data_IF_808350791488
#
_entry.id   IF_808350791488
#
_cell.length_a   1.000
_cell.length_b   1.000
_cell.length_c   1.000
_cell.angle_alpha   90.00
_cell.angle_beta   90.00
_cell.angle_gamma   90.00
#
_symmetry.space_group_name_H-M   'P 1'
#
loop_
_entity.id
_entity.type
_entity.pdbx_description
1 polymer ?
#
# COMPACT_ATOMS: atom_id res chain seq x y z
N UNK A 1 -8.13 4.50 -16.89
CA UNK A 1 -8.86 5.70 -17.16
C UNK A 1 -10.04 5.54 -16.27
N UNK A 2 -10.61 6.88 -15.61
CA UNK A 2 -11.43 6.88 -15.01
C UNK A 2 -12.86 6.61 -15.92
N UNK A 3 -13.92 6.16 -15.44
CA UNK A 3 -15.15 6.35 -16.34
C UNK A 3 -15.72 7.85 -16.39
N UNK A 4 -15.06 8.71 -15.49
CA UNK A 4 -15.44 10.34 -15.57
C UNK A 4 -14.79 10.54 -17.21
N UNK A 5 -13.76 10.30 -17.42
CA UNK A 5 -13.03 10.21 -18.97
C UNK A 5 -14.21 9.54 -19.80
N UNK A 6 -14.69 8.56 -19.98
CA UNK A 6 -15.52 7.97 -21.01
C UNK A 6 -16.94 8.92 -21.10
N UNK A 7 -17.05 9.46 -20.09
CA UNK A 7 -18.76 10.04 -19.78
C UNK A 7 -18.50 11.47 -19.97
N UNK A 8 -17.83 12.67 -20.55
CA UNK A 8 -17.15 13.62 -20.44
C UNK A 8 -18.56 14.09 -21.67
N UNK A 9 -19.06 13.12 -22.51
CA UNK A 9 -19.94 14.09 -23.77
C UNK A 9 -21.19 13.37 -23.54
N UNK A 10 -21.53 12.81 -22.47
CA UNK A 10 -22.48 12.22 -21.97
C UNK A 10 -23.65 12.86 -20.61
N UNK A 11 -23.46 13.93 -20.67
CA UNK A 11 -24.53 14.71 -19.70
C UNK A 11 -25.73 13.83 -18.59
N UNK A 12 -26.69 13.10 -19.61
CA UNK A 12 -27.26 12.92 -19.25
C UNK A 12 -27.08 11.04 -18.49
N UNK A 13 -26.25 10.49 -18.77
CA UNK A 13 -25.34 9.33 -18.28
C UNK A 13 -24.91 9.24 -16.69
N UNK A 14 -24.57 10.77 -16.34
CA UNK A 14 -24.05 11.11 -15.14
C UNK A 14 -25.19 10.89 -13.56
N UNK A 15 -26.15 11.22 -13.81
CA UNK A 15 -27.37 11.17 -12.92
C UNK A 15 -27.32 9.81 -11.83
N UNK A 16 -27.59 8.82 -12.49
CA UNK A 16 -27.52 7.71 -11.91
C UNK A 16 -26.63 7.40 -10.92
N UNK A 17 -25.46 7.07 -11.47
CA UNK A 17 -24.22 6.94 -10.54
C UNK A 17 -24.31 7.87 -9.38
N UNK A 18 -24.25 9.22 -9.91
CA UNK A 18 -23.64 10.70 -8.62
C UNK A 18 -25.73 10.06 -7.48
N UNK A 19 -26.81 10.13 -8.03
CA UNK A 19 -27.68 9.47 -7.01
C UNK A 19 -27.38 7.90 -6.30
N UNK A 20 -26.63 7.11 -6.86
CA UNK A 20 -26.25 6.02 -6.47
C UNK A 20 -25.15 6.57 -5.13
N UNK A 21 -23.98 7.17 -5.11
CA UNK A 21 -23.35 7.28 -4.44
C UNK A 21 -24.25 8.60 -3.22
N UNK A 22 -24.85 8.76 -3.54
CA UNK A 22 -25.72 10.15 -2.63
C UNK A 22 -26.43 9.14 -1.58
N UNK A 23 -27.59 7.83 -2.19
CA UNK A 23 -27.73 7.41 -1.20
C UNK A 23 -26.81 6.27 -0.27
N UNK A 24 -25.36 5.64 -1.01
CA UNK A 24 -24.82 5.41 -0.15
C UNK A 24 -24.59 6.45 0.64
N UNK A 25 -23.64 7.36 0.30
CA UNK A 25 -23.28 8.17 1.37
C UNK A 25 -24.76 8.83 2.76
N UNK A 26 -25.66 9.08 1.94
CA UNK A 26 -26.75 9.04 3.10
C UNK A 26 -26.89 8.26 3.90
N UNK A 27 -26.80 6.45 3.70
CA UNK A 27 -26.92 5.26 4.69
C UNK A 27 -25.56 5.24 5.39
N UNK A 28 -24.32 5.35 4.85
CA UNK A 28 -23.60 5.54 5.85
C UNK A 28 -23.41 6.35 6.89
N UNK A 29 -23.70 8.10 6.34
CA UNK A 29 -24.57 8.88 7.67
C UNK A 29 -24.98 8.35 9.06
N UNK A 30 -25.84 7.76 8.26
CA UNK A 30 -26.93 7.63 9.05
C UNK A 30 -26.63 5.66 10.17
N UNK A 31 -25.66 5.47 9.91
CA UNK A 31 -25.14 4.36 10.26
C UNK A 31 -23.94 4.84 11.36
N UNK A 32 -23.20 5.86 11.47
CA UNK A 32 -22.40 6.51 12.06
C UNK A 32 -22.58 6.74 13.49
N UNK A 33 -21.81 6.63 14.13
CA UNK A 33 -22.25 7.19 15.46
C UNK A 33 -22.30 8.68 15.77
N UNK A 34 -23.30 9.02 16.30
CA UNK A 34 -23.53 10.57 16.31
C UNK A 34 -22.33 10.68 17.51
N UNK A 35 -22.13 12.08 17.07
CA UNK A 35 -21.01 12.67 17.80
C UNK A 35 -22.33 12.91 19.07
N UNK A 36 -21.36 12.56 20.74
CA UNK A 36 -21.52 13.49 21.57
C UNK A 36 -22.18 14.67 21.50
N UNK A 37 -23.36 15.81 22.20
CA UNK A 37 -23.41 17.16 22.08
C UNK A 37 -22.37 17.75 22.67
N UNK A 38 -21.79 18.71 22.04
CA UNK A 38 -20.34 19.68 22.37
C UNK A 38 -21.81 20.70 23.31
N UNK A 39 -21.50 20.22 24.57
CA UNK A 39 -21.76 21.20 25.97
C UNK A 39 -20.74 22.29 25.56
N UNK A 40 -20.56 23.14 25.33
CA UNK A 40 -20.02 24.56 25.60
C UNK A 40 -18.51 24.39 26.12
N UNK A 41 -17.81 24.36 25.23
CA UNK A 41 -16.28 25.41 25.11
C UNK A 41 -16.13 25.65 23.65
N UNK A 42 -14.78 26.84 23.51
CA UNK A 42 -15.11 27.63 22.55
C UNK A 42 -14.39 26.98 21.29
N UNK A 43 -15.06 27.53 20.03
CA UNK A 43 -14.73 26.88 18.57
C UNK A 43 -12.83 27.50 18.40
N UNK A 44 -12.22 27.05 19.59
CA UNK A 44 -10.65 27.07 18.30
C UNK A 44 -10.48 26.36 16.98
N UNK A 45 -10.38 26.79 16.28
CA UNK A 45 -10.29 26.07 14.77
C UNK A 45 -8.77 25.71 15.26
N UNK A 46 -8.84 24.78 15.84
CA UNK A 46 -7.37 23.52 15.94
C UNK A 46 -8.01 22.20 15.18
N UNK A 47 -6.58 21.98 14.31
CA UNK A 47 -6.68 20.80 13.79
C UNK A 47 -6.66 19.58 14.69
N UNK A 48 -7.60 19.26 15.09
CA UNK A 48 -7.71 18.10 16.52
C UNK A 48 -8.05 17.02 15.85
N UNK A 49 -6.97 16.30 15.24
CA UNK A 49 -7.07 14.73 15.97
C UNK A 49 -8.49 14.15 16.30
N UNK A 50 -8.88 13.86 15.09
CA UNK A 50 -10.01 13.05 15.14
C UNK A 50 -10.28 11.60 15.86
N UNK A 51 -8.89 11.58 16.27
CA UNK A 51 -8.06 10.09 17.48
C UNK A 51 -9.05 10.55 18.31
N UNK A 52 -10.34 9.36 19.13
CA UNK A 52 -11.26 9.59 19.50
C UNK A 52 -12.70 9.25 19.55
N UNK A 53 -12.98 9.55 18.65
CA UNK A 53 -14.75 9.44 18.07
C UNK A 53 -14.90 8.64 18.13
N UNK A 54 -14.93 7.41 17.78
CA UNK A 54 -15.16 5.99 17.29
C UNK A 54 -14.48 5.45 18.49
N UNK A 55 -14.04 5.36 19.81
CA UNK A 55 -13.36 4.62 20.94
C UNK A 55 -14.44 4.26 21.36
N UNK A 56 -14.89 2.29 21.69
CA UNK A 56 -16.01 2.04 21.83
C UNK A 56 -17.12 1.36 21.34
N UNK A 57 -17.38 2.28 19.89
CA UNK A 57 -17.98 2.26 19.09
C UNK A 57 -18.22 0.59 18.39
N UNK A 58 -19.30 -0.47 18.32
CA UNK A 58 -19.01 -1.03 17.63
C UNK A 58 -19.41 -1.12 16.18
N UNK A 59 -18.67 -0.91 15.52
CA UNK A 59 -18.66 -1.12 13.73
C UNK A 59 -19.01 -2.03 13.01
N UNK A 60 -20.03 -2.07 12.13
CA UNK A 60 -20.48 -2.90 11.69
C UNK A 60 -19.76 -3.33 10.35
N UNK A 61 -19.58 -4.45 9.66
CA UNK A 61 -18.78 -4.45 8.70
C UNK A 61 -18.75 -3.80 7.46
N UNK A 62 -20.00 -3.81 6.87
CA UNK A 62 -20.34 -3.19 5.98
C UNK A 62 -20.62 -1.58 6.18
N UNK A 63 -20.33 -1.13 6.88
CA UNK A 63 -20.36 0.36 7.03
C UNK A 63 -18.84 0.94 6.55
N UNK A 64 -17.99 -0.39 7.38
CA UNK A 64 -16.40 0.21 7.07
C UNK A 64 -15.91 -0.40 5.65
N UNK A 65 -16.86 -1.50 5.24
CA UNK A 65 -16.19 -1.49 3.64
C UNK A 65 -17.56 -1.02 3.04
N UNK A 66 -18.47 -0.09 3.05
CA UNK A 66 -18.82 0.74 2.11
C UNK A 66 -18.03 2.17 1.94
N UNK A 67 -17.86 2.61 3.22
CA UNK A 67 -16.87 3.62 3.23
C UNK A 67 -15.77 3.68 2.77
N UNK A 68 -14.96 2.65 2.74
CA UNK A 68 -13.36 1.96 1.82
C UNK A 68 -14.55 1.69 0.20
N UNK A 69 -15.04 1.44 -0.30
CA UNK A 69 -15.59 1.15 -1.58
C UNK A 69 -15.94 2.75 -2.40
N UNK A 70 -16.96 3.16 -1.16
CA UNK A 70 -17.43 4.75 -1.63
C UNK A 70 -15.94 5.75 -1.61
N UNK A 71 -14.65 5.30 -0.84
CA UNK A 71 -13.52 6.78 -1.06
C UNK A 71 -12.77 5.81 -2.12
N UNK A 72 -12.71 4.49 -3.18
CA UNK A 72 -12.05 3.98 -3.74
C UNK A 72 -12.73 4.27 -5.43
N UNK A 73 -13.79 4.57 -5.29
CA UNK A 73 -14.75 5.00 -5.93
C UNK A 73 -14.73 6.52 -6.41
N UNK A 74 -14.61 7.04 -5.58
CA UNK A 74 -14.67 8.48 -5.38
C UNK A 74 -14.45 9.31 -7.17
N UNK A 75 -12.96 8.68 -7.02
CA UNK A 75 -12.37 9.45 -8.52
C UNK A 75 -13.67 8.90 -9.68
N UNK A 76 -14.01 7.89 -9.85
CA UNK A 76 -15.16 7.50 -11.22
C UNK A 76 -15.68 8.33 -11.49
N UNK A 77 -16.35 9.52 -10.87
CA UNK A 77 -16.91 10.52 -11.43
C UNK A 77 -16.45 12.25 -11.57
N UNK A 78 -15.23 12.44 -10.68
CA UNK A 78 -14.52 13.31 -10.53
C UNK A 78 -13.24 12.78 -10.27
N UNK A 79 -12.17 13.31 -11.20
CA UNK A 79 -10.81 12.71 -11.22
C UNK A 79 -10.44 13.48 -10.16
N UNK A 80 -11.18 14.70 -9.75
CA UNK A 80 -10.18 15.70 -8.41
C UNK A 80 -10.38 14.86 -7.27
N UNK A 81 -11.36 14.09 -7.44
CA UNK A 81 -11.76 13.61 -6.12
C UNK A 81 -10.87 12.24 -5.43
N UNK A 82 -9.90 12.25 -4.86
CA UNK A 82 -8.68 11.57 -4.61
C UNK A 82 -9.38 10.15 -3.58
N UNK A 83 -10.79 10.74 -2.95
CA UNK A 83 -11.47 10.21 -1.86
C UNK A 83 -10.36 9.93 -0.61
N UNK A 84 -9.68 11.09 -0.21
CA UNK A 84 -8.74 10.68 0.53
C UNK A 84 -9.39 11.28 2.29
N UNK A 85 -11.01 12.17 1.97
CA UNK A 85 -11.70 12.04 3.42
C UNK A 85 -12.09 10.89 3.60
N UNK A 86 -12.46 10.42 2.87
CA UNK A 86 -13.07 8.96 2.84
C UNK A 86 -12.03 8.13 3.70
N UNK A 87 -10.72 7.99 2.97
CA UNK A 87 -9.80 7.10 3.48
C UNK A 87 -9.26 7.61 4.98
N UNK A 88 -9.24 8.82 5.49
CA UNK A 88 -9.07 9.07 6.71
C UNK A 88 -9.91 8.72 7.82
N UNK A 89 -10.94 9.26 7.32
CA UNK A 89 -12.34 8.34 8.10
C UNK A 89 -12.17 7.19 8.43
N UNK A 90 -12.19 6.53 7.28
CA UNK A 90 -11.99 4.64 7.16
C UNK A 90 -11.01 3.90 8.13
N UNK A 91 -9.47 4.94 8.68
CA UNK A 91 -8.78 4.84 9.26
C UNK A 91 -8.77 4.52 10.47
N UNK A 92 -9.74 5.53 10.73
CA UNK A 92 -10.37 5.90 12.33
C UNK A 92 -11.71 4.62 12.95
N UNK A 93 -13.17 4.39 11.71
CA UNK A 93 -13.22 3.49 11.64
C UNK A 93 -13.22 1.62 11.83
N UNK A 94 -11.94 1.78 11.19
CA UNK A 94 -11.39 0.38 11.03
C UNK A 94 -10.03 0.75 12.38
N UNK A 95 -9.38 1.42 12.86
CA UNK A 95 -9.12 1.05 14.33
C UNK A 95 -9.84 0.76 15.37
N UNK A 96 -11.64 1.31 15.12
CA UNK A 96 -12.65 1.25 16.13
C UNK A 96 -12.80 -0.05 15.91
N UNK A 97 -13.27 -0.51 14.66
CA UNK A 97 -13.73 -1.80 14.20
C UNK A 97 -12.87 -3.16 14.76
N UNK A 98 -11.07 -2.67 14.47
CA UNK A 98 -9.94 -3.99 15.00
C UNK A 98 -10.73 -3.58 16.79
N UNK A 99 -10.59 -2.87 17.42
CA UNK A 99 -10.76 -3.14 18.88
C UNK A 99 -12.01 -3.50 19.39
N UNK A 100 -12.97 -3.40 18.65
CA UNK A 100 -14.21 -4.21 18.58
C UNK A 100 -14.71 -5.54 18.14
N UNK A 101 -13.38 -5.71 17.43
CA UNK A 101 -13.61 -7.00 16.57
C UNK A 101 -12.26 -8.11 17.18
N UNK A 102 -11.56 -7.15 18.53
CA UNK A 102 -10.56 -8.21 19.05
C UNK A 102 -8.95 -8.31 18.29
N UNK A 103 -9.03 -7.69 17.33
CA UNK A 103 -8.08 -8.40 16.43
C UNK A 103 -6.31 -7.31 16.87
N UNK A 104 -6.57 -6.63 17.69
CA UNK A 104 -5.12 -5.85 18.56
C UNK A 104 -4.48 -6.98 18.98
N UNK A 105 -4.90 -8.32 19.84
CA UNK A 105 -3.63 -8.80 20.26
C UNK A 105 -3.60 -10.18 19.08
N UNK A 106 -2.59 -11.14 19.51
CA UNK A 106 -1.80 -11.89 18.66
C UNK A 106 -2.67 -13.36 18.98
N UNK A 107 -3.18 -13.56 20.23
CA UNK A 107 -3.92 -14.66 20.79
C UNK A 107 -5.27 -14.82 19.67
N UNK A 108 -5.92 -13.53 20.02
CA UNK A 108 -7.55 -13.48 19.22
C UNK A 108 -7.41 -13.52 17.39
N UNK A 109 -6.66 -13.28 16.74
CA UNK A 109 -6.04 -13.28 15.70
C UNK A 109 -5.70 -14.85 15.04
N UNK A 110 -6.01 -16.07 15.91
CA UNK A 110 -5.55 -16.89 15.51
C UNK A 110 -7.03 -17.59 14.88
N UNK A 111 -8.27 -16.87 15.14
CA UNK A 111 -9.17 -17.62 14.77
C UNK A 111 -9.80 -16.38 13.81
N UNK A 112 -9.66 -16.19 12.48
CA UNK A 112 -10.10 -14.81 11.48
C UNK A 112 -11.07 -15.49 10.64
N UNK A 113 -12.39 -14.89 10.69
CA UNK A 113 -13.46 -14.99 9.48
C UNK A 113 -13.07 -14.83 8.02
N UNK A 114 -13.85 -15.46 6.83
CA UNK A 114 -13.48 -14.64 5.40
C UNK A 114 -14.14 -12.89 5.70
N UNK A 115 -14.98 -12.81 6.17
CA UNK A 115 -15.39 -11.05 6.72
C UNK A 115 -14.54 -10.58 6.79
N UNK A 116 -13.90 -10.93 8.10
CA UNK A 116 -12.65 -10.25 8.83
C UNK A 116 -11.18 -9.83 7.56
N UNK A 117 -10.96 -11.09 7.11
CA UNK A 117 -10.05 -11.06 6.45
C UNK A 117 -10.38 -10.55 4.88
N UNK A 118 -11.16 -10.12 4.29
CA UNK A 118 -11.49 -9.52 3.02
C UNK A 118 -11.74 -7.99 3.44
N UNK A 119 -12.10 -7.40 4.51
CA UNK A 119 -12.29 -6.17 5.37
C UNK A 119 -10.85 -5.68 5.53
N UNK A 120 -10.02 -6.44 5.94
CA UNK A 120 -8.85 -5.93 6.45
C UNK A 120 -7.86 -6.01 5.24
N UNK A 121 -7.97 -6.65 4.06
CA UNK A 121 -7.59 -6.60 2.82
C UNK A 121 -7.93 -5.68 1.80
N UNK A 122 -8.98 -5.37 2.18
CA UNK A 122 -9.71 -4.32 1.44
C UNK A 122 -9.01 -2.86 1.70
N UNK A 123 -9.14 -2.41 3.38
CA UNK A 123 -8.49 -1.63 3.52
C UNK A 123 -6.79 -1.56 3.17
N UNK A 124 -6.09 -2.42 3.65
CA UNK A 124 -4.97 -2.74 3.27
C UNK A 124 -4.57 -2.36 1.75
N UNK A 125 -5.45 -2.55 0.74
CA UNK A 125 -5.11 -2.58 -0.65
C UNK A 125 -5.36 -1.09 -0.68
N UNK A 126 -6.54 -0.46 -0.30
CA UNK A 126 -6.67 0.84 -0.50
C UNK A 126 -5.65 1.73 -0.10
N UNK A 127 -4.78 1.35 1.29
CA UNK A 127 -3.82 2.09 1.61
C UNK A 127 -2.60 2.04 0.67
N UNK A 128 -2.43 0.84 0.25
CA UNK A 128 -1.14 0.81 -0.91
C UNK A 128 -1.47 1.22 -2.10
N UNK A 129 -2.42 1.35 -2.62
CA UNK A 129 -2.77 2.41 -3.95
C UNK A 129 -2.67 4.03 -3.30
N UNK A 130 -3.31 4.16 -2.79
CA UNK A 130 -3.08 5.63 -2.21
C UNK A 130 -1.68 5.91 -1.71
N UNK A 131 -0.73 5.47 -1.31
CA UNK A 131 1.22 5.53 -1.25
C UNK A 131 1.47 6.13 -1.75
N UNK A 132 1.11 5.19 -3.08
CA UNK A 132 1.59 5.83 -4.45
C UNK A 132 1.06 6.77 -5.21
N UNK A 133 0.13 8.03 -4.29
CA UNK A 133 -0.35 9.18 -4.89
C UNK A 133 0.10 10.60 -3.79
N UNK A 134 -0.44 9.84 -2.50
CA UNK A 134 0.00 10.96 -1.65
C UNK A 134 1.03 10.71 -0.93
N UNK A 135 1.86 11.81 -0.15
CA UNK A 135 2.53 11.83 0.44
C UNK A 135 2.16 12.09 1.89
N UNK A 136 2.32 10.77 2.84
CA UNK A 136 2.36 10.83 4.09
C UNK A 136 3.68 9.92 4.42
N UNK A 137 3.52 9.92 5.99
CA UNK A 137 4.32 9.54 7.16
C UNK A 137 4.19 7.84 6.93
N UNK A 138 5.55 7.05 7.00
CA UNK A 138 5.45 5.23 7.35
C UNK A 138 4.65 5.02 8.53
N UNK A 139 4.59 5.86 9.87
CA UNK A 139 3.76 5.70 10.54
C UNK A 139 1.83 5.98 10.65
N UNK A 140 1.71 6.96 9.49
CA UNK A 140 0.06 6.72 9.00
C UNK A 140 -0.21 5.37 8.78
N UNK A 141 1.24 4.65 8.56
CA UNK A 141 0.31 3.23 8.13
C UNK A 141 0.68 1.89 9.28
N UNK A 142 0.92 2.29 10.61
CA UNK A 142 1.76 1.87 11.64
C UNK A 142 0.70 0.72 12.26
N UNK A 143 -0.89 1.06 12.15
CA UNK A 143 -2.14 0.71 12.41
C UNK A 143 -1.86 -1.04 12.06
N UNK A 144 -1.84 -1.28 10.36
CA UNK A 144 -1.69 -2.26 9.98
C UNK A 144 -0.91 -3.24 9.97
N UNK A 145 0.61 -2.82 11.26
CA UNK A 145 1.56 -3.28 11.44
C UNK A 145 1.43 -5.11 11.97
N UNK A 146 0.17 -5.20 12.66
CA UNK A 146 -0.24 -5.85 13.33
C UNK A 146 -0.79 -7.71 12.37
N UNK A 147 -1.12 -7.07 11.19
CA UNK A 147 -0.93 -8.08 9.72
C UNK A 147 -0.42 -8.39 9.32
N UNK A 148 1.37 -7.78 9.65
CA UNK A 148 2.61 -8.15 8.97
C UNK A 148 2.85 -9.79 9.39
N UNK A 149 3.10 -10.28 10.17
CA UNK A 149 2.84 -11.75 10.88
C UNK A 149 2.05 -12.12 11.69
N UNK A 150 1.16 -12.57 10.68
CA UNK A 150 0.02 -12.89 11.70
C UNK A 150 0.62 -14.40 11.40
N UNK A 151 0.02 -15.73 12.30
CA UNK A 151 0.03 -16.84 12.15
C UNK A 151 0.16 -17.67 11.46
N UNK A 152 0.94 -18.71 10.77
CA UNK A 152 1.32 -19.38 9.72
C UNK A 152 0.34 -20.65 9.36
N UNK A 153 -0.22 -21.13 10.81
CA UNK A 153 -1.28 -22.36 11.54
C UNK A 153 -2.59 -21.16 10.98
N UNK A 154 -2.88 -20.31 10.79
CA UNK A 154 -4.33 -19.21 10.36
C UNK A 154 -4.32 -19.65 8.83
N UNK A 155 -5.21 -20.19 8.55
CA UNK A 155 -5.86 -20.98 7.22
C UNK A 155 -6.38 -19.44 6.89
N UNK A 156 -6.23 -18.99 6.07
CA UNK A 156 -6.90 -17.54 5.38
C UNK A 156 -7.37 -17.73 4.20
N UNK A 157 -8.83 -16.77 3.66
CA UNK A 157 -9.05 -16.82 2.45
C UNK A 157 -8.62 -15.48 1.51
N UNK A 158 -8.35 -16.24 0.52
CA UNK A 158 -7.62 -14.81 -0.59
C UNK A 158 -8.49 -13.94 -1.05
N UNK A 159 -8.12 -12.55 -0.65
CA UNK A 159 -8.77 -11.34 -0.99
C UNK A 159 -8.77 -11.22 -2.73
N UNK A 160 -10.12 -10.43 -3.27
CA UNK A 160 -9.84 -10.02 -4.59
C UNK A 160 -8.82 -9.34 -5.02
N UNK A 161 -8.76 -8.37 -3.84
CA UNK A 161 -7.61 -7.05 -4.64
C UNK A 161 -6.27 -7.79 -4.00
N UNK A 162 -6.24 -7.96 -2.42
CA UNK A 162 -4.62 -8.29 -2.26
C UNK A 162 -3.95 -10.18 -2.88
N UNK A 163 -5.17 -10.73 -2.98
CA UNK A 163 -4.94 -11.77 -2.86
C UNK A 163 -4.28 -12.72 -1.55
N UNK A 164 -3.22 -13.23 -2.02
CA UNK A 164 -2.71 -14.22 -0.37
C UNK A 164 -1.63 -13.10 0.01
N UNK A 165 -1.39 -12.06 -0.98
CA UNK A 165 -0.08 -11.12 -0.29
C UNK A 165 -0.19 -9.75 0.28
N UNK A 166 -1.73 -9.96 1.47
CA UNK A 166 -1.94 -9.23 2.35
C UNK A 166 -0.54 -7.98 3.24
N UNK A 167 0.17 -8.85 3.48
CA UNK A 167 1.38 -8.43 3.95
C UNK A 167 1.97 -7.89 3.35
N UNK A 168 2.53 -8.20 2.02
CA UNK A 168 2.86 -7.85 0.91
C UNK A 168 2.34 -6.64 0.30
N UNK A 169 1.18 -6.68 0.82
CA UNK A 169 0.55 -4.83 0.32
C UNK A 169 0.80 -3.89 1.60
N UNK A 170 0.73 -4.54 2.50
CA UNK A 170 1.38 -3.30 3.94
C UNK A 170 2.56 -3.00 3.71
N UNK A 171 3.73 -3.87 2.95
CA UNK A 171 4.92 -3.28 2.80
C UNK A 171 5.17 -2.47 1.95
N UNK A 172 4.39 -3.05 0.62
CA UNK A 172 4.32 -2.20 -0.63
C UNK A 172 3.64 -0.60 -0.24
N UNK A 173 2.76 -0.30 0.52
CA UNK A 173 2.04 1.08 1.33
C UNK A 173 3.00 2.14 1.54
N UNK A 174 3.91 1.14 2.41
CA UNK A 174 5.56 2.14 3.51
C UNK A 174 5.90 2.15 2.36
N UNK A 175 6.68 1.00 1.68
CA UNK A 175 7.74 0.88 0.46
C UNK A 175 7.00 2.84 -0.44
N UNK A 176 6.28 2.63 -0.94
CA UNK A 176 5.42 3.52 -1.70
C UNK A 176 5.83 4.66 -0.90
N UNK A 177 4.83 4.94 0.46
CA UNK A 177 5.60 6.40 1.08
C UNK A 177 6.55 6.58 1.46
N UNK A 178 7.61 6.13 1.69
CA UNK A 178 8.88 6.41 1.73
C UNK A 178 9.83 6.90 0.75
N UNK A 179 9.63 6.24 -0.35
CA UNK A 179 9.83 6.63 -1.95
C UNK A 179 9.46 7.87 -2.10
N UNK A 180 7.84 8.41 -2.01
CA UNK A 180 7.57 9.27 -2.40
C UNK A 180 7.91 10.67 -1.72
N UNK A 181 8.69 10.31 -0.10
CA UNK A 181 8.75 11.20 0.91
C UNK A 181 10.59 11.49 0.50
N UNK A 182 11.10 10.70 0.07
CA UNK A 182 12.37 11.19 -0.85
C UNK A 182 12.29 11.47 -2.21
N UNK A 183 11.38 11.32 -2.96
CA UNK A 183 11.06 12.61 -3.85
C UNK A 183 10.63 14.06 -3.08
N UNK A 184 9.90 13.93 -2.26
CA UNK A 184 9.35 15.61 -1.93
C UNK A 184 10.42 15.88 -1.61
N UNK A 185 11.41 15.25 -0.62
CA UNK A 185 12.70 15.98 -0.02
C UNK A 185 13.84 16.08 -1.03
N UNK A 186 13.55 15.31 -2.02
CA UNK A 186 14.85 16.12 -3.26
C UNK A 186 14.05 17.36 -4.12
N UNK A 187 12.93 17.30 -4.15
CA UNK A 187 12.28 18.09 -4.57
C UNK A 187 12.63 19.52 -4.36
N UNK A 188 12.59 19.43 -2.47
CA UNK A 188 12.47 20.82 -2.17
C UNK A 188 13.85 21.16 -2.06
N UNK A 189 14.82 19.82 -1.93
CA UNK A 189 15.96 20.43 -2.08
C UNK A 189 16.87 20.44 -3.32
N UNK A 190 15.76 21.12 -4.28
CA UNK A 190 16.71 21.40 -5.45
C UNK A 190 17.00 22.77 -5.65
N UNK A 191 17.06 23.27 -4.16
CA UNK A 191 18.40 24.80 -4.84
C UNK A 191 19.29 24.82 -3.83
N UNK A 192 19.33 23.36 -2.89
CA UNK A 192 20.18 23.43 -2.21
C UNK A 192 21.51 22.73 -1.98
N UNK A 193 21.48 21.45 -2.98
CA UNK A 193 22.38 20.70 -2.95
C UNK A 193 23.78 21.52 -3.65
N UNK A 194 23.64 23.19 -3.34
CA UNK A 194 25.04 23.60 -3.47
C UNK A 194 24.67 25.21 -2.45
N UNK A 195 25.20 24.49 -1.19
CA UNK A 195 26.00 25.52 -0.36
C UNK A 195 26.38 25.14 1.14
N UNK A 196 28.00 25.99 1.38
CA UNK A 196 29.22 25.39 2.13
C UNK A 196 28.52 26.19 3.72
N UNK A 197 26.67 26.16 4.07
CA UNK A 197 27.00 27.04 5.34
C UNK A 197 25.70 26.06 6.10
N UNK A 198 25.68 25.14 6.94
CA UNK A 198 24.09 24.80 7.75
C UNK A 198 23.90 23.47 7.51
N UNK A 199 24.44 22.37 7.00
CA UNK A 199 24.02 21.30 6.63
C UNK A 199 23.91 19.91 7.96
N UNK A 200 22.38 20.49 8.84
CA UNK A 200 22.62 19.04 9.56
C UNK A 200 20.97 18.49 9.36
N UNK A 201 20.37 18.88 9.07
CA UNK A 201 18.87 18.77 9.40
C UNK A 201 18.25 17.86 7.25
N UNK A 202 18.73 18.16 6.67
CA UNK A 202 19.11 16.81 5.27
C UNK A 202 19.55 16.32 5.25
N UNK A 203 20.89 15.75 5.94
CA UNK A 203 21.58 14.57 6.03
C UNK A 203 21.00 13.91 6.96
N UNK A 204 20.77 14.28 8.29
CA UNK A 204 20.20 13.86 8.93
C UNK A 204 18.49 12.84 8.91
N UNK A 205 17.68 13.30 8.01
CA UNK A 205 16.67 12.99 7.72
C UNK A 205 16.26 11.93 6.44
N UNK A 206 17.67 12.52 5.55
CA UNK A 206 18.14 10.91 4.88
C UNK A 206 18.53 10.27 5.25
N UNK A 207 19.36 9.92 6.27
CA UNK A 207 19.91 8.73 7.15
C UNK A 207 19.07 8.25 7.53
N UNK A 208 18.13 8.87 8.13
CA UNK A 208 16.39 8.58 8.74
C UNK A 208 15.64 7.31 7.49
N UNK A 209 15.53 7.83 6.41
CA UNK A 209 14.85 7.31 5.49
C UNK A 209 15.48 6.00 4.77
N UNK A 210 16.97 6.07 4.86
CA UNK A 210 17.95 5.06 4.39
C UNK A 210 18.04 4.23 5.79
N UNK A 211 17.72 4.44 6.77
CA UNK A 211 17.40 3.54 8.36
C UNK A 211 15.93 2.93 7.48
N UNK A 212 15.13 3.62 7.37
CA UNK A 212 14.07 3.01 7.12
C UNK A 212 13.49 1.85 6.28
N UNK A 213 14.08 2.32 4.84
CA UNK A 213 14.64 1.13 3.66
C UNK A 213 15.17 -0.03 3.77
N UNK A 214 16.19 0.15 4.65
CA UNK A 214 17.13 -0.63 5.11
C UNK A 214 16.25 -1.19 5.42
N UNK A 215 15.60 -1.28 6.84
CA UNK A 215 14.65 -2.28 7.51
C UNK A 215 13.47 -2.79 6.60
N UNK A 216 12.51 -1.71 5.75
CA UNK A 216 11.74 -2.49 5.09
C UNK A 216 12.37 -4.02 4.01
N UNK A 217 13.59 -3.69 3.52
CA UNK A 217 13.95 -4.76 2.54
C UNK A 217 14.17 -5.89 3.57
N UNK A 218 14.76 -6.02 4.32
CA UNK A 218 14.60 -6.87 5.50
C UNK A 218 13.79 -8.01 5.77
N UNK A 219 12.65 -6.84 6.29
CA UNK A 219 11.30 -7.14 6.44
C UNK A 219 10.64 -8.26 5.30
N UNK A 220 10.75 -7.21 4.16
CA UNK A 220 10.29 -7.87 2.80
C UNK A 220 10.84 -9.14 2.26
N UNK A 221 12.46 -9.34 2.79
CA UNK A 221 13.08 -10.68 2.13
C UNK A 221 12.70 -11.65 3.15
N UNK A 222 12.32 -10.94 4.81
CA UNK A 222 12.32 -11.86 5.42
C UNK A 222 10.60 -12.66 5.59
N UNK A 223 9.77 -12.45 4.92
CA UNK A 223 8.60 -12.96 4.55
C UNK A 223 8.23 -14.33 3.93
N UNK A 224 7.93 -14.83 4.96
CA UNK A 224 7.86 -16.34 4.35
C UNK A 224 6.54 -16.89 2.78
N UNK A 225 7.28 -17.49 1.87
CA UNK A 225 5.96 -17.56 0.36
C UNK A 225 4.80 -18.07 0.74
N UNK A 226 3.92 -17.76 0.53
CA UNK A 226 2.84 -18.33 0.57
C UNK A 226 2.64 -19.72 -0.20
N UNK A 227 1.95 -20.75 0.73
CA UNK A 227 1.90 -22.18 0.25
C UNK A 227 0.51 -22.28 -0.15
N UNK A 228 0.15 -23.07 -1.18
CA UNK A 228 -1.39 -23.45 -1.52
C UNK A 228 -1.80 -24.14 0.28
N UNK A 229 -1.21 -24.86 1.09
CA UNK A 229 -1.70 -24.93 2.57
C UNK A 229 -2.29 -24.38 3.11
N UNK A 230 -1.41 -22.90 2.92
CA UNK A 230 -1.86 -22.03 4.06
C UNK A 230 -3.31 -20.84 3.58
N UNK A 231 -3.94 -21.34 2.81
CA UNK A 231 -5.15 -20.68 2.06
C UNK A 231 -6.32 -21.68 1.41
N UNK A 232 -7.59 -21.41 2.19
CA UNK A 232 -8.90 -21.94 1.64
C UNK A 232 -8.92 -21.75 -0.16
N UNK A 233 -8.91 -22.99 -1.10
CA UNK A 233 -9.29 -22.69 -2.30
C UNK A 233 -10.91 -22.53 -2.10
N UNK A 234 -10.81 -21.25 -3.24
CA UNK A 234 -12.02 -20.50 -3.35
C UNK A 234 -12.92 -21.31 -4.67
N UNK A 235 -12.15 -22.33 -5.26
CA UNK A 235 -12.94 -22.98 -6.13
C UNK A 235 -13.22 -22.11 -7.62
N UNK A 236 -12.22 -21.41 -7.81
CA UNK A 236 -12.63 -20.31 -8.88
C UNK A 236 -11.42 -20.93 -9.97
N UNK A 237 -11.86 -21.54 -11.24
CA UNK A 237 -11.03 -21.80 -12.06
C UNK A 237 -10.42 -20.62 -12.70
N UNK A 238 -10.96 -19.57 -12.83
CA UNK A 238 -9.81 -18.44 -13.37
C UNK A 238 -8.78 -17.82 -13.16
N UNK A 239 -9.01 -17.96 -11.43
CA UNK A 239 -8.07 -17.36 -10.65
C UNK A 239 -7.94 -19.25 -9.58
N UNK A 240 -7.07 -19.78 -10.06
CA UNK A 240 -6.29 -21.02 -9.09
C UNK A 240 -5.38 -19.93 -8.17
N UNK A 241 -5.50 -20.81 -6.92
CA UNK A 241 -4.60 -20.24 -5.72
C UNK A 241 -2.55 -19.98 -6.51
N UNK A 242 -2.55 -20.80 -6.94
CA UNK A 242 -0.96 -20.65 -8.37
C UNK A 242 -0.82 -19.40 -8.66
N UNK A 243 -1.76 -18.95 -9.40
CA UNK A 243 -2.01 -17.33 -9.80
C UNK A 243 -1.98 -15.78 -8.78
N UNK A 244 -2.38 -16.68 -7.55
CA UNK A 244 -2.37 -15.58 -6.85
C UNK A 244 -1.34 -15.60 -5.74
N UNK A 245 -0.50 -16.71 -6.05
CA UNK A 245 0.73 -16.54 -5.47
C UNK A 245 1.86 -16.14 -6.18
N UNK A 246 1.72 -16.38 -7.79
CA UNK A 246 2.85 -15.91 -8.44
C UNK A 246 2.38 -14.06 -8.38
N UNK A 247 1.47 -13.98 -8.36
CA UNK A 247 1.17 -12.09 -8.32
C UNK A 247 1.49 -11.36 -7.27
N UNK A 248 1.58 -12.49 -5.70
CA UNK A 248 2.22 -11.86 -4.58
C UNK A 248 3.65 -11.63 -4.61
N UNK A 249 4.21 -13.01 -5.15
CA UNK A 249 5.42 -12.58 -5.79
C UNK A 249 5.95 -11.69 -6.49
N UNK A 250 5.24 -11.35 -7.84
CA UNK A 250 5.45 -10.23 -8.22
C UNK A 250 5.42 -8.60 -7.49
N UNK A 251 4.53 -8.78 -6.76
CA UNK A 251 3.71 -7.14 -5.56
C UNK A 251 5.63 -7.14 -4.75
N UNK A 252 5.54 -8.60 -4.21
CA UNK A 252 7.13 -8.54 -3.53
C UNK A 252 8.06 -8.11 -4.25
N UNK A 253 8.53 -8.92 -5.22
CA UNK A 253 9.75 -8.43 -6.45
C UNK A 253 9.41 -6.84 -6.27
N UNK A 254 8.25 -6.12 -6.56
CA UNK A 254 7.65 -4.65 -7.30
C UNK A 254 8.09 -3.50 -5.53
N UNK A 255 8.02 -4.33 -5.12
CA UNK A 255 8.27 -3.22 -3.51
C UNK A 255 9.87 -3.19 -3.56
N UNK A 256 10.51 -4.67 -3.79
CA UNK A 256 12.15 -4.35 -3.44
C UNK A 256 12.69 -3.66 -4.61
N UNK A 257 12.37 -3.55 -6.14
CA UNK A 257 12.74 -3.29 -6.77
C UNK A 257 12.10 -1.21 -6.76
N UNK A 258 11.63 -1.00 -5.96
CA UNK A 258 10.71 0.47 -5.71
C UNK A 258 12.34 1.10 -4.74
N UNK A 259 12.36 -0.10 -3.21
CA UNK A 259 13.40 0.33 -2.62
C UNK A 259 14.78 0.20 -3.11
N UNK A 260 15.32 -0.34 -3.93
CA UNK A 260 16.34 -1.07 -4.50
C UNK A 260 16.96 0.34 -5.25
N UNK A 261 15.84 0.69 -6.19
CA UNK A 261 16.22 2.15 -6.91
C UNK A 261 15.77 3.55 -6.58
N UNK A 262 15.28 3.56 -5.50
CA UNK A 262 15.35 4.58 -4.68
C UNK A 262 16.83 5.16 -3.79
N UNK A 263 17.03 3.91 -3.07
CA UNK A 263 18.00 3.99 -2.14
C UNK A 263 19.39 2.89 -2.25
N UNK A 264 19.73 3.02 -3.37
CA UNK A 264 21.04 2.14 -3.83
C UNK A 264 22.18 1.90 -3.10
N UNK A 265 22.40 2.89 -2.14
CA UNK A 265 23.20 2.67 -1.06
C UNK A 265 22.90 1.64 -0.08
N UNK A 266 21.29 0.85 0.27
CA UNK A 266 20.92 -0.43 0.82
C UNK A 266 21.76 -0.87 0.20
N UNK A 267 22.04 -1.03 -0.86
CA UNK A 267 22.56 -2.84 -1.26
C UNK A 267 24.02 -3.00 -1.69
N UNK A 268 24.57 -1.53 -1.65
CA UNK A 268 26.26 -1.62 -1.40
C UNK A 268 26.44 -1.90 -0.14
N UNK A 269 26.62 -1.49 0.76
CA UNK A 269 26.24 -2.29 2.39
C UNK A 269 26.61 -3.25 2.29
N UNK A 270 25.97 -4.34 1.94
CA UNK A 270 25.59 -5.76 2.36
C UNK A 270 27.12 -5.99 1.58
N UNK A 271 27.94 -5.70 0.48
CA UNK A 271 28.69 -6.42 -0.26
C UNK A 271 30.56 -5.94 0.17
N UNK A 272 30.38 -4.56 1.26
CA UNK A 272 31.86 -4.11 2.18
C UNK A 272 31.93 -5.23 3.39
N UNK A 273 30.77 -5.49 3.87
CA UNK A 273 31.27 -6.27 5.14
C UNK A 273 32.12 -7.95 4.06
N UNK A 274 31.61 -8.08 2.90
CA UNK A 274 32.32 -9.46 2.64
C UNK A 274 33.58 -9.11 1.56
N UNK A 275 34.31 -8.53 1.43
CA UNK A 275 35.24 -8.42 0.28
C UNK A 275 36.75 -7.32 0.94
N UNK A 276 37.64 -8.50 1.84
CA UNK A 276 38.53 -8.11 2.04
C UNK A 276 39.67 -8.31 1.05
N UNK A 277 39.47 -8.07 -0.27
CA UNK A 277 40.70 -7.92 -1.25
C UNK A 277 40.77 -6.75 -2.85
N UNK A 278 41.79 -5.88 -2.53
CA UNK A 278 42.34 -5.69 -3.15
C UNK A 278 41.74 -5.17 -5.12
N UNK A 279 41.56 -3.97 -5.40
CA UNK A 279 41.99 -3.30 -6.74
C UNK A 279 41.48 -3.53 -7.74
N UNK A 280 40.58 -2.03 -8.02
CA UNK A 280 39.67 -1.75 -9.59
C UNK A 280 38.55 -2.03 -9.82
N UNK A 281 37.58 -1.82 -8.96
CA UNK A 281 36.17 -2.33 -9.05
C UNK A 281 35.15 -0.86 -9.22
N UNK A 282 36.33 0.28 -9.25
CA UNK A 282 35.38 2.04 -9.88
C UNK A 282 34.27 2.02 -10.72
N UNK A 283 33.89 1.09 -11.84
CA UNK A 283 33.26 1.19 -12.54
C UNK A 283 32.59 -0.45 -12.68
N UNK A 284 32.91 -1.28 -11.96
CA UNK A 284 31.97 -2.56 -11.54
C UNK A 284 31.03 -2.17 -10.56
N UNK A 285 31.56 -0.97 -9.57
CA UNK A 285 30.59 -0.74 -8.49
C UNK A 285 28.98 0.17 -9.02
N UNK A 286 29.61 0.85 -10.28
CA UNK A 286 28.26 1.89 -10.38
C UNK A 286 27.44 1.31 -11.05
N UNK A 287 27.74 0.12 -12.17
CA UNK A 287 26.72 -0.85 -12.86
C UNK A 287 26.19 -1.86 -11.87
N UNK A 288 26.63 -2.30 -10.69
CA UNK A 288 25.54 -3.38 -9.76
C UNK A 288 24.32 -2.99 -9.56
N UNK A 289 24.25 -2.01 -8.94
CA UNK A 289 22.67 -1.35 -8.87
C UNK A 289 21.68 -1.15 -9.95
N UNK A 290 22.29 -0.78 -11.36
CA UNK A 290 21.23 -0.80 -11.95
C UNK A 290 20.91 -2.12 -12.40
N UNK A 291 22.03 -2.96 -12.53
CA UNK A 291 21.82 -4.47 -13.37
C UNK A 291 20.58 -4.91 -12.31
N UNK A 292 20.86 -5.06 -11.10
CA UNK A 292 20.09 -5.73 -10.07
C UNK A 292 18.72 -4.67 -10.13
N UNK A 293 18.20 -3.54 -10.19
CA UNK A 293 17.02 -3.11 -10.22
C UNK A 293 16.36 -3.76 -11.31
N UNK A 294 17.02 -3.77 -12.68
CA UNK A 294 16.66 -4.66 -14.21
C UNK A 294 16.33 -6.23 -14.17
N UNK A 295 17.54 -6.68 -13.32
CA UNK A 295 17.22 -8.63 -12.54
C UNK A 295 15.84 -8.62 -12.28
N UNK A 296 15.60 -7.22 -10.91
CA UNK A 296 14.25 -7.44 -10.66
C UNK A 296 12.57 -7.43 -11.78
N UNK A 297 13.51 -6.45 -12.25
CA UNK A 297 11.94 -5.87 -13.52
C UNK A 297 11.95 -7.14 -14.12
N UNK A 298 13.10 -7.89 -15.00
CA UNK A 298 12.73 -8.93 -15.46
C UNK A 298 11.89 -10.24 -14.44
N UNK A 299 12.43 -10.22 -13.89
CA UNK A 299 11.59 -12.00 -12.89
C UNK A 299 10.85 -11.60 -12.91
N UNK A 300 9.88 -10.14 -12.63
CA UNK A 300 9.00 -9.74 -12.75
C UNK A 300 7.60 -10.02 -13.92
N UNK A 301 8.33 -9.16 -14.92
CA UNK A 301 7.74 -9.97 -16.31
C UNK A 301 7.63 -11.68 -16.49
N UNK A 302 9.08 -12.06 -15.90
CA UNK A 302 8.97 -14.15 -15.91
C UNK A 302 7.97 -14.41 -15.65
N UNK A 303 7.69 -14.15 -14.42
CA UNK A 303 6.75 -14.50 -13.04
C UNK A 303 4.98 -14.25 -14.13
N UNK A 304 5.03 -13.28 -14.42
CA UNK A 304 3.82 -12.70 -14.86
C UNK A 304 3.46 -13.10 -16.63
N UNK A 305 4.52 -13.72 -17.38
CA UNK A 305 4.38 -14.35 -18.60
C UNK A 305 3.83 -15.79 -18.76
N UNK A 306 3.88 -16.11 -17.13
CA UNK A 306 3.90 -17.71 -16.74
C UNK A 306 2.19 -17.10 -16.17
N UNK A 307 1.53 -16.54 -16.38
CA UNK A 307 0.27 -16.15 -15.65
C UNK A 307 -0.93 -16.28 -17.57
N UNK A 308 -1.57 -17.43 -17.05
CA UNK A 308 -2.47 -16.84 -18.22
C UNK A 308 -3.13 -15.92 -18.90
N UNK A 309 -3.75 -15.32 -20.19
CA UNK A 309 -4.64 -14.33 -20.61
C UNK A 309 -5.42 -14.32 -19.73
N UNK A 310 -6.45 -15.87 -19.54
CA UNK A 310 -7.90 -15.77 -19.19
C UNK A 310 -7.83 -16.13 -17.46
N UNK A 311 -6.73 -15.33 -16.60
CA UNK A 311 -6.73 -15.55 -15.32
C UNK A 311 -7.29 -14.15 -14.71
N UNK A 312 -8.13 -14.74 -14.03
CA UNK A 312 -8.78 -13.30 -13.07
C UNK A 312 -7.84 -12.23 -12.30
N UNK A 313 -6.39 -12.64 -11.99
CA UNK A 313 -5.93 -11.94 -11.48
C UNK A 313 -5.54 -10.54 -12.69
N UNK A 314 -5.65 -10.85 -14.28
CA UNK A 314 -5.08 -9.82 -14.74
C UNK A 314 -5.83 -8.55 -14.20
N UNK A 315 -6.43 -8.23 -13.77
CA UNK A 315 -7.40 -7.26 -13.11
C UNK A 315 -6.12 -6.05 -11.91
N UNK A 316 -5.45 -7.52 -11.09
CA UNK A 316 -4.32 -6.36 -10.35
C UNK A 316 -3.02 -6.43 -10.98
N UNK A 317 -2.96 -7.01 -11.99
CA UNK A 317 -1.51 -7.22 -12.94
C UNK A 317 -0.92 -5.83 -12.90
N UNK A 318 -1.43 -5.23 -12.87
CA UNK A 318 -1.14 -3.56 -13.76
C UNK A 318 0.06 -2.69 -12.67
N UNK A 319 -0.19 -2.56 -11.70
CA UNK A 319 0.65 -2.49 -10.47
C UNK A 319 2.37 -2.88 -10.49
N UNK A 320 2.64 -3.29 -10.41
CA UNK A 320 4.05 -4.40 -11.18
C UNK A 320 4.35 -4.35 -12.29
N UNK A 321 3.34 -4.47 -13.34
CA UNK A 321 3.45 -3.93 -14.53
C UNK A 321 4.55 -2.64 -14.83
N UNK A 322 3.93 -1.65 -14.16
CA UNK A 322 3.85 -0.12 -14.51
C UNK A 322 5.35 -0.35 -14.19
N UNK A 323 5.49 -0.56 -12.30
CA UNK A 323 6.97 -0.70 -11.75
C UNK A 323 7.97 -0.98 -12.51
N UNK A 324 7.79 -2.55 -12.95
CA UNK A 324 8.87 -3.38 -13.93
C UNK A 324 9.25 -2.12 -15.36
N UNK A 325 8.51 -1.96 -15.73
CA UNK A 325 8.23 -1.25 -16.88
C UNK A 325 9.21 -0.25 -16.92
N UNK A 326 8.76 0.62 -15.77
CA UNK A 326 9.81 2.20 -15.36
C UNK A 326 11.09 1.67 -15.35
N UNK A 327 11.45 0.89 -15.36
CA UNK A 327 13.00 0.73 -15.20
C UNK A 327 13.36 0.73 -16.64
N UNK A 328 12.65 -0.54 -17.37
CA UNK A 328 13.54 -0.91 -18.74
C UNK A 328 12.99 -0.14 -19.68
N UNK A 329 12.23 1.18 -19.74
CA UNK A 329 12.02 2.06 -20.54
C UNK A 329 13.15 3.57 -20.52
N UNK A 330 14.23 3.60 -18.90
CA UNK A 330 15.19 3.76 -18.81
C UNK A 330 16.49 3.44 -19.45
N UNK A 331 16.31 2.78 -19.91
CA UNK A 331 18.10 1.47 -20.48
C UNK A 331 17.93 1.90 -21.96
N UNK A 332 17.35 2.69 -23.10
CA UNK A 332 17.73 3.21 -24.26
C UNK A 332 17.45 4.95 -24.26
N UNK A 333 17.87 5.12 -23.03
CA UNK A 333 18.25 7.08 -23.49
C UNK A 333 19.61 7.76 -22.67
#
# INVERSE_FOLDING_TARGET
MSAAHLYQNAESKIAVPLELQTKAISYLAGQLPTPPPIDGLEVSIRHESTVGRFVGSNIQDDVLLGTILLGMTSAWHDVSSTGLVHLHGSRELFKAWMSSSHLNTTNDRRVMGATQDFVISSMVYWEAMTSFIVDQDTDALSYLDVFCHLPCSLRRHPCPWTGVGTATFIYLAKTAALVRRLGALRRSSSGMFQRSDGIIQDTSYYSDLLRQATVLIKSISALEAPTVSSFTDIGDVFTPLGHLIAMEQCCRLAALLELTRAFPEVVGTHVVQNHDAGLNDDEQEKDRPVERVCNLALKILWIMEGIPVTSGTVSTQLLPLIIAGSVLGLVER
#
